data_IF_904949965024
#
_entry.id   IF_904949965024
#
_cell.length_a   1.000
_cell.length_b   1.000
_cell.length_c   1.000
_cell.angle_alpha   90.00
_cell.angle_beta   90.00
_cell.angle_gamma   90.00
#
_symmetry.space_group_name_H-M   'P 1'
#
loop_
_entity.id
_entity.type
_entity.pdbx_description
1 polymer ?
#
# COMPACT_ATOMS: atom_id res chain seq x y z
N UNK A 1 11.16 1.32 -3.38
CA UNK A 1 10.14 0.65 -2.64
C UNK A 1 9.57 1.68 -1.48
N UNK A 2 8.65 1.91 -1.08
CA UNK A 2 8.20 2.67 -0.18
C UNK A 2 7.50 1.60 0.81
N UNK A 3 6.87 0.08 0.29
CA UNK A 3 6.11 -0.35 1.11
C UNK A 3 6.28 -0.86 2.14
N UNK A 4 7.66 -1.40 2.86
CA UNK A 4 7.78 -1.81 3.93
C UNK A 4 7.75 -0.48 5.12
N UNK A 5 8.32 0.56 4.95
CA UNK A 5 7.68 1.97 5.30
C UNK A 5 6.54 2.45 5.53
N UNK A 6 5.69 1.65 4.47
CA UNK A 6 4.37 1.90 4.43
C UNK A 6 3.72 0.96 5.83
N UNK A 7 3.80 -0.35 5.39
CA UNK A 7 3.70 -1.25 6.74
C UNK A 7 3.98 -1.05 8.10
N UNK A 8 5.10 -0.51 7.83
CA UNK A 8 5.54 0.04 9.23
C UNK A 8 4.90 1.13 10.05
N UNK A 9 4.21 1.39 9.50
CA UNK A 9 3.03 2.58 9.92
C UNK A 9 1.53 1.77 10.16
N UNK A 10 1.52 0.74 9.05
CA UNK A 10 0.21 0.30 9.37
C UNK A 10 0.20 -0.95 10.71
N UNK A 11 1.09 -1.59 10.75
CA UNK A 11 1.12 -2.52 11.78
C UNK A 11 1.15 -1.77 13.30
N UNK A 12 1.67 -0.41 13.51
CA UNK A 12 1.40 0.43 14.35
C UNK A 12 0.40 1.03 14.78
N UNK A 13 -0.03 0.91 13.68
CA UNK A 13 -1.82 1.41 13.34
C UNK A 13 -2.72 0.24 14.12
N UNK A 14 -2.58 -0.80 13.67
CA UNK A 14 -3.22 -1.49 13.88
C UNK A 14 -3.10 -2.17 14.84
N UNK A 15 -1.91 -2.34 16.14
CA UNK A 15 -1.40 -2.44 17.17
C UNK A 15 -2.18 -1.46 18.24
N UNK A 16 -1.92 -0.62 17.69
CA UNK A 16 -2.90 0.88 18.53
C UNK A 16 -4.20 0.99 18.90
N UNK A 17 -5.12 0.15 17.41
CA UNK A 17 -6.57 0.54 17.57
C UNK A 17 -7.18 -0.67 18.32
N UNK A 18 -6.48 -2.19 18.44
CA UNK A 18 -6.34 -3.07 19.51
C UNK A 18 -6.38 -2.30 20.85
N UNK A 19 -5.62 -1.66 20.85
CA UNK A 19 -5.22 -1.47 22.18
C UNK A 19 -5.72 -0.34 23.03
N UNK A 20 -6.66 0.43 22.01
CA UNK A 20 -7.63 1.55 21.71
C UNK A 20 -9.11 1.46 22.41
N UNK A 21 -8.84 -0.30 21.28
CA UNK A 21 -11.10 0.02 21.00
C UNK A 21 -11.10 0.39 20.03
N UNK A 22 -10.71 0.71 18.84
CA UNK A 22 -11.07 1.45 17.40
C UNK A 22 -10.80 0.86 16.55
N UNK A 23 -11.76 -0.18 16.13
CA UNK A 23 -11.88 -1.31 14.79
C UNK A 23 -11.41 -0.28 13.95
N UNK A 24 -11.70 1.13 13.56
CA UNK A 24 -11.92 1.94 12.75
C UNK A 24 -10.76 1.84 11.90
N UNK A 25 -9.69 2.46 13.25
CA UNK A 25 -8.00 2.50 12.97
C UNK A 25 -7.66 1.55 12.48
N UNK A 26 -7.45 0.38 12.95
CA UNK A 26 -7.16 -1.28 12.51
C UNK A 26 -8.17 -1.37 11.05
N UNK A 27 -8.85 -1.22 11.11
CA UNK A 27 -9.90 -1.16 9.52
C UNK A 27 -8.75 -0.50 8.17
N UNK A 28 -8.67 0.72 8.56
CA UNK A 28 -7.91 1.91 7.70
C UNK A 28 -6.61 1.19 7.75
N UNK A 29 -5.46 0.61 8.72
CA UNK A 29 -4.56 0.31 8.59
C UNK A 29 -4.57 -0.97 7.41
N UNK A 30 -5.36 -2.04 7.37
CA UNK A 30 -5.72 -3.61 6.89
C UNK A 30 -6.25 -2.87 5.26
N UNK A 31 -7.02 -1.81 4.85
CA UNK A 31 -7.44 -1.67 3.58
C UNK A 31 -5.80 -1.00 3.07
N UNK A 32 -5.04 0.03 3.69
CA UNK A 32 -4.02 0.09 3.37
C UNK A 32 -2.98 -0.55 2.79
N UNK A 33 -2.89 -1.82 3.77
CA UNK A 33 -2.03 -3.32 3.44
C UNK A 33 -2.27 -3.63 1.68
N UNK A 34 -4.14 -3.90 2.06
CA UNK A 34 -4.02 -4.61 1.16
C UNK A 34 -4.40 -3.47 -0.57
N UNK A 35 -4.42 -2.54 -0.19
CA UNK A 35 -4.00 -1.15 -1.45
C UNK A 35 -2.68 -1.92 -1.87
N UNK A 36 -1.73 -1.80 -0.95
CA UNK A 36 -0.33 -2.12 -1.82
C UNK A 36 -0.07 -3.21 -2.26
N UNK A 37 -1.16 -4.30 -1.72
CA UNK A 37 -0.59 -5.41 -2.52
C UNK A 37 -1.76 -5.50 -3.69
N UNK A 38 -2.68 -5.15 -3.96
CA UNK A 38 -3.65 -5.18 -5.09
C UNK A 38 -3.22 -3.92 -6.66
N UNK A 39 -2.37 -3.10 -5.75
CA UNK A 39 -1.80 -1.69 -6.89
C UNK A 39 -0.71 -2.72 -7.73
N UNK A 40 0.23 -3.23 -6.65
CA UNK A 40 1.21 -4.41 -7.20
C UNK A 40 0.84 -5.20 -8.10
N UNK A 41 0.13 -6.13 -7.86
CA UNK A 41 -0.89 -7.41 -8.16
C UNK A 41 -1.51 -6.91 -9.63
N UNK A 42 -1.72 -5.42 -9.79
CA UNK A 42 -2.33 -4.19 -10.75
C UNK A 42 -1.57 -3.81 -11.85
N UNK A 43 0.27 -4.33 -11.81
CA UNK A 43 0.70 -3.90 -12.86
C UNK A 43 1.46 -2.89 -12.35
N UNK A 44 1.33 -1.88 -10.90
CA UNK A 44 1.80 -0.24 -10.55
C UNK A 44 2.84 -1.09 -9.54
N UNK A 45 3.84 -0.94 -10.13
CA UNK A 45 5.51 -1.48 -8.66
C UNK A 45 6.41 -0.54 -9.41
N UNK A 46 7.29 -0.27 -7.65
CA UNK A 46 8.07 0.21 -8.42
C UNK A 46 9.63 -0.57 -8.96
N UNK A 47 10.74 0.03 -9.35
CA UNK A 47 11.78 -0.79 -10.20
C UNK A 47 12.27 -1.98 -9.98
N UNK A 48 12.49 -2.05 -8.52
CA UNK A 48 12.77 -3.15 -7.26
C UNK A 48 11.89 -4.51 -7.98
N UNK A 49 10.73 -3.91 -7.96
CA UNK A 49 9.87 -5.33 -7.97
C UNK A 49 9.65 -6.05 -9.40
N UNK A 50 9.73 -4.39 -10.62
CA UNK A 50 9.12 -4.61 -12.01
C UNK A 50 10.78 -5.99 -12.16
N UNK A 51 11.58 -5.60 -11.78
CA UNK A 51 12.70 -6.20 -12.52
C UNK A 51 13.08 -7.80 -11.99
N UNK A 52 12.49 -8.38 -10.93
CA UNK A 52 12.19 -9.44 -10.34
C UNK A 52 11.07 -9.98 -11.59
N UNK A 53 10.14 -9.54 -12.12
CA UNK A 53 8.79 -9.62 -12.92
C UNK A 53 10.32 -10.24 -14.01
N UNK A 54 10.69 -9.13 -14.93
CA UNK A 54 11.45 -9.09 -15.73
C UNK A 54 12.26 -7.72 -16.62
N UNK A 55 12.62 -7.91 -17.87
CA UNK A 55 13.53 -6.69 -18.26
C UNK A 55 12.67 -5.59 -18.72
N UNK A 56 11.65 -6.19 -18.99
CA UNK A 56 10.39 -5.18 -20.20
C UNK A 56 9.52 -4.36 -19.16
N UNK A 57 9.26 -5.21 -17.83
CA UNK A 57 8.22 -4.81 -17.24
C UNK A 57 8.24 -3.26 -16.90
N UNK A 58 7.47 -2.26 -17.20
CA UNK A 58 7.15 -1.17 -16.52
C UNK A 58 7.21 -0.96 -15.31
N UNK A 59 7.79 0.45 -14.55
CA UNK A 59 7.62 0.61 -13.26
C UNK A 59 7.58 2.22 -13.08
N UNK A 60 6.94 2.35 -11.51
CA UNK A 60 6.68 3.78 -11.60
C UNK A 60 8.31 4.45 -10.78
N UNK A 61 8.58 5.65 -10.71
CA UNK A 61 9.16 6.26 -9.43
C UNK A 61 8.16 6.32 -8.14
N UNK A 62 9.24 6.60 -7.51
CA UNK A 62 8.49 6.39 -6.26
C UNK A 62 7.59 7.23 -5.65
N UNK A 63 7.52 8.27 -6.31
CA UNK A 63 6.51 9.68 -6.11
C UNK A 63 4.89 9.55 -6.96
N UNK A 64 5.35 8.64 -8.10
CA UNK A 64 4.57 8.10 -9.03
C UNK A 64 3.54 6.57 -8.22
N UNK A 65 4.43 5.70 -7.75
CA UNK A 65 4.06 4.83 -7.20
C UNK A 65 2.90 5.26 -5.68
N UNK A 66 3.78 5.87 -5.28
CA UNK A 66 2.53 6.49 -3.87
C UNK A 66 1.30 7.61 -4.23
N UNK A 67 1.38 8.32 -4.86
CA UNK A 67 -0.11 8.57 -6.12
C UNK A 67 -0.83 7.84 -6.23
N UNK A 68 -0.02 6.59 -6.81
CA UNK A 68 -1.45 5.23 -7.57
C UNK A 68 -1.95 4.74 -6.19
N UNK A 69 -0.55 4.57 -5.19
CA UNK A 69 -1.53 4.33 -3.94
C UNK A 69 -2.78 4.96 -3.32
N UNK A 70 -2.20 6.35 -3.52
CA UNK A 70 -3.17 7.33 -2.92
C UNK A 70 -4.66 7.32 -3.66
N UNK A 71 -4.70 7.09 -5.01
CA UNK A 71 -5.82 7.32 -5.55
C UNK A 71 -6.35 5.72 -5.75
N UNK A 72 -5.86 5.02 -5.71
CA UNK A 72 -6.38 3.35 -5.09
C UNK A 72 -6.99 3.39 -3.44
N UNK A 73 -5.99 4.17 -2.18
CA UNK A 73 -6.70 4.35 -1.29
C UNK A 73 -8.29 5.09 -1.40
N UNK A 74 -8.27 6.35 -1.68
CA UNK A 74 -9.30 7.22 -1.77
C UNK A 74 -10.59 6.19 -2.45
N UNK A 75 -10.46 5.44 -3.29
CA UNK A 75 -11.33 4.19 -4.33
C UNK A 75 -11.88 3.50 -3.00
N UNK A 76 -11.24 2.70 -2.15
CA UNK A 76 -11.46 1.85 -1.73
C UNK A 76 -11.93 2.07 -0.09
N UNK A 77 -11.61 3.73 0.38
CA UNK A 77 -12.50 4.17 1.05
C UNK A 77 -14.09 4.77 0.97
N UNK A 78 -13.94 5.11 -0.86
CA UNK A 78 -15.12 5.59 -1.19
C UNK A 78 -16.44 4.08 -1.22
N UNK A 79 -16.17 3.11 -1.21
CA UNK A 79 -16.74 1.89 -1.46
C UNK A 79 -17.21 1.32 -0.21
#
# INVERSE_FOLDING_TARGET
>A
NPIASIFAWTRGLTYRGNLDGTPEVSAFAQKLEEVCIETVEGGQMTKDLALLIGPDQPWLTTNRFLEALDTNMKRKMSA
#
